data_IF_106789208098
#
_entry.id   IF_106789208098
#
_cell.length_a   1.000
_cell.length_b   1.000
_cell.length_c   1.000
_cell.angle_alpha   90.00
_cell.angle_beta   90.00
_cell.angle_gamma   90.00
#
_symmetry.space_group_name_H-M   'P 1'
#
loop_
_entity.id
_entity.type
_entity.pdbx_description
1 polymer ?
#
# COMPACT_ATOMS: atom_id res chain seq x y z
N UNK A 1 -12.06 16.68 -45.31
CA UNK A 1 -12.04 14.69 -45.39
C UNK A 1 -10.91 14.22 -44.32
N UNK A 2 -11.56 13.48 -43.21
CA UNK A 2 -11.62 13.06 -42.01
C UNK A 2 -10.80 11.60 -42.87
N UNK A 3 -9.21 11.61 -42.60
CA UNK A 3 -8.88 10.35 -43.29
C UNK A 3 -9.38 9.19 -42.49
N UNK A 4 -9.47 7.44 -43.62
CA UNK A 4 -10.25 6.69 -42.62
C UNK A 4 -9.37 6.40 -41.48
N UNK A 5 -7.76 6.42 -41.31
CA UNK A 5 -7.14 5.99 -40.52
C UNK A 5 -7.28 6.10 -38.92
N UNK A 6 -8.03 8.15 -38.92
CA UNK A 6 -8.64 8.70 -37.81
C UNK A 6 -9.49 7.81 -37.00
N UNK A 7 -10.37 7.36 -37.73
CA UNK A 7 -11.43 6.33 -37.03
C UNK A 7 -10.57 5.07 -36.30
N UNK A 8 -10.08 4.50 -36.75
CA UNK A 8 -9.49 3.26 -36.61
C UNK A 8 -8.83 3.27 -35.06
N UNK A 9 -7.74 4.44 -35.01
CA UNK A 9 -7.07 4.75 -33.87
C UNK A 9 -8.13 5.19 -32.69
N UNK A 10 -8.97 5.61 -32.88
CA UNK A 10 -10.35 6.47 -32.10
C UNK A 10 -10.77 5.47 -31.61
N UNK A 11 -11.48 4.65 -32.11
CA UNK A 11 -11.76 3.40 -31.66
C UNK A 11 -11.01 2.50 -31.14
N UNK A 12 -9.86 1.87 -31.47
CA UNK A 12 -8.50 1.48 -30.46
C UNK A 12 -8.76 1.99 -29.49
N UNK A 13 -8.07 3.43 -29.04
CA UNK A 13 -8.16 4.44 -27.97
C UNK A 13 -9.40 3.91 -27.31
N UNK A 14 -11.03 4.37 -27.32
CA UNK A 14 -11.61 3.64 -26.58
C UNK A 14 -11.56 2.64 -26.18
N UNK A 15 -11.41 1.09 -26.87
CA UNK A 15 -11.21 0.07 -26.55
C UNK A 15 -10.67 -0.01 -25.14
N UNK A 16 -9.40 0.05 -25.65
CA UNK A 16 -8.08 0.36 -24.43
C UNK A 16 -8.67 0.77 -23.38
N UNK A 17 -9.06 2.46 -23.48
CA UNK A 17 -9.36 3.21 -22.76
C UNK A 17 -10.64 2.38 -21.39
N UNK A 18 -11.56 1.71 -22.50
CA UNK A 18 -12.57 0.78 -21.50
C UNK A 18 -11.94 -0.89 -21.02
N UNK A 19 -11.11 -0.86 -21.40
CA UNK A 19 -10.35 -2.35 -21.20
C UNK A 19 -9.40 -1.76 -19.93
N UNK A 20 -8.73 -0.57 -20.06
CA UNK A 20 -8.21 0.17 -19.32
C UNK A 20 -8.64 0.28 -18.17
N UNK A 21 -9.41 0.86 -17.73
CA UNK A 21 -10.91 1.46 -17.02
C UNK A 21 -11.00 0.26 -15.91
N UNK A 22 -11.36 -0.68 -16.66
CA UNK A 22 -11.69 -2.02 -15.98
C UNK A 22 -10.70 -3.08 -15.09
N UNK A 23 -9.48 -2.99 -16.11
CA UNK A 23 -8.60 -3.55 -15.33
C UNK A 23 -7.71 -2.70 -13.90
N UNK A 24 -8.05 -1.30 -14.36
CA UNK A 24 -6.99 -0.62 -13.26
C UNK A 24 -7.57 -0.86 -11.81
N UNK A 25 -7.04 -0.48 -10.47
CA UNK A 25 -7.05 -1.24 -9.28
C UNK A 25 -7.03 0.22 -8.25
N UNK A 26 -7.90 0.24 -7.52
CA UNK A 26 -7.94 1.24 -6.42
C UNK A 26 -6.58 1.69 -5.54
N UNK A 27 -6.26 0.91 -5.44
CA UNK A 27 -4.38 1.02 -5.13
C UNK A 27 -3.77 2.55 -5.53
N UNK A 28 -3.74 2.36 -7.17
CA UNK A 28 -3.36 3.18 -8.11
C UNK A 28 -3.78 4.59 -7.03
N UNK A 29 -5.45 5.23 -6.40
CA UNK A 29 -4.89 6.62 -6.26
C UNK A 29 -4.48 6.55 -4.66
N UNK A 30 -4.78 5.24 -3.97
CA UNK A 30 -3.88 5.04 -2.98
C UNK A 30 -2.20 5.51 -2.78
N UNK A 31 -2.00 5.15 -4.19
CA UNK A 31 -0.46 5.73 -3.99
C UNK A 31 0.01 7.51 -4.71
N UNK A 32 -1.17 7.60 -4.73
CA UNK A 32 -1.06 8.81 -5.18
C UNK A 32 -1.27 10.02 -3.92
N UNK A 33 -2.03 9.65 -3.46
CA UNK A 33 -2.69 9.97 -1.79
C UNK A 33 -1.16 9.75 -0.42
N UNK A 34 -0.87 8.75 -0.99
CA UNK A 34 0.22 8.25 0.17
C UNK A 34 1.85 7.70 -0.74
N UNK A 35 1.98 8.85 -1.78
CA UNK A 35 3.57 8.59 -2.88
C UNK A 35 4.51 8.33 -1.56
N UNK A 36 5.05 8.50 -0.62
CA UNK A 36 6.19 8.02 0.58
C UNK A 36 5.95 6.69 0.59
N UNK A 37 4.80 6.23 1.39
CA UNK A 37 4.46 4.79 1.40
C UNK A 37 4.76 3.79 0.13
N UNK A 38 4.40 4.68 -0.96
CA UNK A 38 4.55 3.54 -2.43
C UNK A 38 6.31 3.75 -2.92
N UNK A 39 7.07 4.85 -2.61
CA UNK A 39 8.01 4.94 -3.65
C UNK A 39 9.08 5.06 -2.90
N UNK A 40 9.09 5.12 -1.61
CA UNK A 40 10.45 4.97 -0.52
C UNK A 40 11.38 3.75 -1.04
N UNK A 41 10.92 2.85 -1.14
CA UNK A 41 12.04 1.54 -1.22
C UNK A 41 12.56 0.97 -2.94
N UNK A 42 12.79 2.35 -3.66
CA UNK A 42 12.95 2.02 -5.02
C UNK A 42 14.38 2.10 -5.19
N UNK A 43 14.43 0.66 -5.68
CA UNK A 43 15.46 -0.27 -6.20
C UNK A 43 15.75 -0.02 -7.59
N UNK A 44 17.18 -0.05 -7.99
CA UNK A 44 17.58 0.32 -9.72
C UNK A 44 16.84 -1.12 -10.30
N UNK A 45 17.03 -2.63 -9.40
CA UNK A 45 16.17 -3.58 -10.01
C UNK A 45 14.26 -3.45 -10.62
N UNK A 46 13.94 -2.33 -9.76
CA UNK A 46 12.26 -2.20 -9.70
C UNK A 46 12.06 -1.11 -10.93
N UNK A 47 12.65 -0.33 -11.10
CA UNK A 47 12.95 0.88 -12.50
C UNK A 47 12.00 0.26 -13.15
N UNK A 48 12.55 -0.93 -14.51
CA UNK A 48 12.13 -0.83 -15.03
C UNK A 48 10.27 -1.68 -15.30
N UNK A 49 10.43 -2.35 -13.83
CA UNK A 49 8.74 -2.12 -13.82
C UNK A 49 8.35 -1.22 -13.37
N UNK A 50 8.48 -0.58 -12.87
CA UNK A 50 8.01 0.88 -12.57
C UNK A 50 7.30 1.77 -13.54
N UNK A 51 8.38 1.89 -14.16
CA UNK A 51 8.27 3.04 -15.47
C UNK A 51 7.27 1.85 -16.61
N UNK A 52 7.02 0.49 -16.88
CA UNK A 52 6.04 0.19 -17.72
C UNK A 52 4.54 0.16 -16.72
N UNK A 53 4.67 -0.62 -15.65
CA UNK A 53 3.26 -0.87 -14.73
C UNK A 53 3.02 -0.06 -14.29
N UNK A 54 3.14 1.33 -13.56
CA UNK A 54 2.96 2.27 -12.76
C UNK A 54 2.36 3.65 -13.39
N UNK A 55 2.13 3.81 -15.02
CA UNK A 55 1.96 4.94 -15.50
C UNK A 55 0.74 5.15 -14.84
N UNK A 56 -0.08 6.49 -14.72
CA UNK A 56 -1.53 6.88 -14.58
C UNK A 56 -1.96 7.98 -15.46
N UNK A 57 -1.30 7.87 -16.57
CA UNK A 57 -1.49 8.41 -18.04
C UNK A 57 -2.90 7.82 -18.86
N UNK A 58 -3.34 6.73 -18.19
CA UNK A 58 -4.82 5.82 -18.51
C UNK A 58 -5.93 6.31 -18.62
N UNK A 59 -6.85 5.53 -18.84
CA UNK A 59 -8.55 5.84 -18.34
C UNK A 59 -9.00 5.69 -17.07
N UNK A 60 -8.64 6.55 -16.38
CA UNK A 60 -9.00 6.39 -14.85
C UNK A 60 -10.35 6.73 -14.30
N UNK A 61 -11.14 6.96 -15.23
CA UNK A 61 -12.39 7.45 -14.41
C UNK A 61 -12.99 6.93 -13.94
N UNK A 62 -13.73 5.14 -13.74
CA UNK A 62 -13.98 4.38 -13.39
C UNK A 62 -13.89 4.34 -11.75
N UNK A 63 -12.76 4.42 -12.19
CA UNK A 63 -11.87 4.10 -10.68
C UNK A 63 -12.13 5.51 -9.51
N UNK A 64 -11.83 6.74 -10.58
CA UNK A 64 -12.23 8.13 -9.69
C UNK A 64 -13.31 7.76 -9.53
N UNK A 65 -14.18 7.97 -10.10
CA UNK A 65 -15.74 7.70 -9.35
C UNK A 65 -15.94 7.22 -8.59
N UNK A 66 -15.34 5.56 -8.33
CA UNK A 66 -15.51 4.63 -7.52
C UNK A 66 -15.23 4.98 -6.21
N UNK A 67 -13.59 5.64 -6.35
CA UNK A 67 -13.14 6.32 -5.30
C UNK A 67 -13.91 7.86 -4.56
N UNK A 68 -14.51 8.60 -5.39
CA UNK A 68 -15.18 10.11 -4.84
C UNK A 68 -16.39 9.26 -4.43
N UNK A 69 -17.16 8.15 -4.62
CA UNK A 69 -17.89 7.59 -4.20
C UNK A 69 -17.78 6.97 -3.11
N UNK A 70 -17.24 6.26 -2.50
CA UNK A 70 -16.63 5.81 -1.19
C UNK A 70 -16.28 7.05 -0.45
N UNK A 71 -15.41 7.78 -1.15
CA UNK A 71 -15.24 9.01 -0.17
C UNK A 71 -16.30 10.08 0.61
N UNK A 72 -17.78 10.21 -0.45
CA UNK A 72 -18.80 10.77 -0.36
C UNK A 72 -19.86 10.09 0.72
N UNK A 73 -20.00 8.35 0.53
CA UNK A 73 -19.98 7.67 1.37
C UNK A 73 -19.74 7.75 3.05
N UNK A 74 -18.45 8.10 3.24
CA UNK A 74 -17.78 8.71 4.29
C UNK A 74 -18.13 9.62 5.08
N UNK A 75 -18.55 10.91 4.24
CA UNK A 75 -19.13 12.49 4.72
C UNK A 75 -17.66 13.37 4.09
N UNK A 76 -16.88 12.53 3.31
CA UNK A 76 -15.75 13.80 3.09
C UNK A 76 -16.07 15.03 2.54
N UNK A 77 -17.59 14.82 1.50
CA UNK A 77 -18.03 16.27 0.89
C UNK A 77 -18.88 17.12 2.00
N UNK A 78 -19.31 16.64 2.92
CA UNK A 78 -20.52 17.21 3.97
C UNK A 78 -19.86 18.52 4.49
N UNK A 79 -18.74 18.85 4.44
CA UNK A 79 -18.30 20.28 4.91
C UNK A 79 -16.52 19.90 5.05
N UNK A 80 -16.20 21.16 6.15
CA UNK A 80 -14.75 21.32 6.66
C UNK A 80 -14.64 20.46 7.93
N UNK A 81 -13.39 19.28 7.70
CA UNK A 81 -13.26 17.98 8.73
C UNK A 81 -14.63 17.40 8.47
N UNK A 82 -15.75 17.24 8.24
CA UNK A 82 -16.74 16.16 8.38
C UNK A 82 -16.43 15.13 7.89
N UNK A 83 -17.06 13.64 8.49
CA UNK A 83 -16.89 12.15 7.99
C UNK A 83 -15.55 11.83 8.54
N UNK A 84 -14.93 10.61 7.72
CA UNK A 84 -13.84 9.80 8.28
C UNK A 84 -13.05 9.36 6.83
N UNK A 85 -11.54 9.71 6.97
CA UNK A 85 -10.62 8.63 5.72
C UNK A 85 -10.75 7.51 6.13
N UNK A 86 -10.85 6.84 6.85
CA UNK A 86 -10.60 5.21 7.17
C UNK A 86 -11.84 4.84 6.46
N UNK A 87 -11.22 3.73 5.82
CA UNK A 87 -12.08 3.18 5.18
C UNK A 87 -12.24 3.68 3.42
N UNK A 88 -11.23 4.69 3.39
CA UNK A 88 -11.30 6.10 2.26
C UNK A 88 -9.76 5.48 1.60
N UNK A 89 -9.59 6.15 0.44
CA UNK A 89 -8.07 5.97 -0.48
C UNK A 89 -7.09 6.73 0.42
N UNK A 90 -7.19 7.30 0.83
CA UNK A 90 -6.87 8.44 2.00
C UNK A 90 -5.42 7.10 3.09
N UNK A 91 -7.04 6.20 3.53
CA UNK A 91 -6.36 5.48 4.30
C UNK A 91 -7.34 4.02 4.05
N UNK A 92 -6.98 3.19 3.51
CA UNK A 92 -8.00 1.53 3.09
C UNK A 92 -7.95 1.43 4.36
N UNK A 93 -9.08 0.58 4.63
CA UNK A 93 -9.82 -0.26 5.50
C UNK A 93 -9.43 -1.56 5.11
N UNK A 94 -8.63 -2.42 5.99
CA UNK A 94 -8.63 -4.37 5.48
C UNK A 94 -9.72 -4.97 5.57
N UNK A 95 -10.66 -4.03 6.91
CA UNK A 95 -11.39 -5.60 7.90
C UNK A 95 -10.48 -6.18 8.84
N UNK A 96 -9.53 -6.70 8.56
CA UNK A 96 -8.38 -7.40 10.07
C UNK A 96 -8.90 -6.58 11.12
N UNK A 97 -8.83 -7.91 11.80
CA UNK A 97 -8.98 -7.73 13.71
C UNK A 97 -8.36 -8.33 14.66
N UNK A 98 -7.76 -8.08 15.21
CA UNK A 98 -6.88 -8.56 16.34
C UNK A 98 -7.56 -9.19 17.47
N UNK A 99 -7.45 -9.75 18.13
CA UNK A 99 -7.75 -9.86 19.52
C UNK A 99 -6.41 -9.93 20.89
N UNK A 100 -6.92 -9.19 21.44
CA UNK A 100 -5.82 -9.21 22.44
C UNK A 100 -6.02 -9.25 24.15
N UNK A 101 -4.53 -10.81 24.44
CA UNK A 101 -4.34 -11.26 25.33
C UNK A 101 -3.68 -10.54 26.25
N UNK A 102 -3.89 -10.83 27.67
CA UNK A 102 -2.99 -10.74 28.60
C UNK A 102 -2.05 -11.99 28.10
N UNK A 103 -0.63 -11.80 29.45
CA UNK A 103 0.40 -12.81 29.49
C UNK A 103 -0.33 -14.17 30.25
N UNK A 104 -1.35 -13.28 31.27
CA UNK A 104 -2.08 -14.89 32.17
C UNK A 104 -3.20 -15.72 31.27
N UNK A 105 -2.94 -15.04 29.57
CA UNK A 105 -4.17 -16.28 28.45
C UNK A 105 -5.39 -15.07 28.64
N UNK A 106 -5.71 -14.38 29.98
CA UNK A 106 -7.13 -13.77 29.31
C UNK A 106 -7.60 -12.33 28.32
N UNK A 107 -8.43 -12.74 28.05
CA UNK A 107 -9.23 -12.04 26.94
C UNK A 107 -9.10 -10.36 27.08
N UNK A 108 -8.62 -9.54 26.57
CA UNK A 108 -8.35 -8.13 27.35
C UNK A 108 -10.15 -7.65 25.69
N UNK A 109 -9.41 -7.50 24.64
CA UNK A 109 -10.26 -7.17 23.88
C UNK A 109 -10.24 -7.44 22.44
N UNK A 110 -11.33 -7.38 21.42
CA UNK A 110 -11.14 -7.54 19.94
C UNK A 110 -11.40 -6.35 19.24
N UNK A 111 -10.41 -6.21 18.59
CA UNK A 111 -10.53 -4.24 17.67
C UNK A 111 -10.44 -4.16 16.57
N UNK A 112 -10.83 -3.47 15.42
CA UNK A 112 -10.13 -3.31 14.11
C UNK A 112 -8.64 -3.11 14.21
N UNK A 113 -8.12 -3.48 13.05
CA UNK A 113 -6.64 -3.42 12.68
C UNK A 113 -6.47 -2.50 11.55
N UNK A 114 -5.93 -1.17 11.36
CA UNK A 114 -5.83 -0.11 10.72
C UNK A 114 -4.87 -0.40 9.78
N UNK A 115 -3.44 -0.15 9.94
CA UNK A 115 -2.18 -0.04 9.24
C UNK A 115 -1.79 -1.13 8.65
N UNK A 116 -2.39 -2.54 9.27
CA UNK A 116 -2.15 -4.24 8.83
C UNK A 116 -0.18 -4.06 8.31
N UNK A 117 0.61 -3.12 9.02
CA UNK A 117 1.88 -3.10 8.16
C UNK A 117 2.30 -4.39 8.55
N UNK A 118 2.45 -4.68 9.69
CA UNK A 118 3.39 -6.33 10.24
C UNK A 118 3.11 -7.58 9.72
N UNK A 119 1.00 -7.45 10.04
CA UNK A 119 0.63 -8.18 9.81
C UNK A 119 0.26 -8.68 8.24
N UNK A 120 0.77 -7.40 7.30
CA UNK A 120 1.12 -7.73 5.55
C UNK A 120 2.24 -8.27 5.54
N UNK A 121 3.61 -7.70 6.59
CA UNK A 121 4.82 -8.18 6.39
C UNK A 121 4.94 -9.68 6.46
N UNK A 122 3.85 -10.33 7.96
CA UNK A 122 3.61 -11.92 8.34
C UNK A 122 3.04 -12.35 7.02
N UNK A 123 2.30 -12.16 6.42
CA UNK A 123 1.31 -13.01 5.59
C UNK A 123 2.18 -12.87 3.92
N UNK A 124 3.20 -12.14 4.06
CA UNK A 124 4.12 -12.36 2.97
C UNK A 124 5.30 -13.55 3.79
N UNK A 125 5.26 -13.79 4.49
CA UNK A 125 6.62 -14.97 5.39
C UNK A 125 6.26 -16.24 4.42
N UNK A 126 7.03 -17.23 4.20
CA UNK A 126 6.57 -17.94 3.65
C UNK A 126 6.69 -19.11 4.98
N UNK A 127 5.72 -19.46 5.24
CA UNK A 127 5.21 -20.61 6.32
C UNK A 127 6.01 -21.73 5.52
N UNK A 128 7.15 -22.59 6.78
CA UNK A 128 7.41 -23.54 6.47
C UNK A 128 6.75 -24.87 6.33
N UNK A 129 6.60 -25.43 5.37
CA UNK A 129 6.03 -26.85 5.30
C UNK A 129 6.75 -27.75 6.16
N UNK A 130 5.45 -28.13 6.44
CA UNK A 130 5.74 -29.22 7.76
C UNK A 130 6.01 -30.33 6.79
N UNK A 131 7.75 -30.85 6.97
CA UNK A 131 7.99 -32.14 6.48
C UNK A 131 7.29 -33.21 6.39
N UNK A 132 6.73 -34.08 5.80
CA UNK A 132 6.40 -35.53 5.27
C UNK A 132 7.95 -35.78 5.85
N UNK A 133 7.75 -36.19 7.12
CA UNK A 133 9.19 -37.40 7.82
C UNK A 133 9.03 -38.15 6.59
N UNK A 134 9.86 -38.13 5.03
CA UNK A 134 10.25 -39.47 4.33
C UNK A 134 11.75 -38.85 4.39
N UNK A 135 12.31 -38.76 5.64
CA UNK A 135 13.59 -39.56 6.19
C UNK A 135 13.51 -40.93 6.13
N UNK A 136 13.95 -41.19 4.77
CA UNK A 136 14.90 -42.57 4.05
C UNK A 136 14.95 -43.25 5.34
N UNK A 137 14.22 -44.40 5.83
CA UNK A 137 14.92 -45.46 6.11
C UNK A 137 15.87 -46.66 5.88
N UNK A 138 17.13 -46.32 5.62
CA UNK A 138 17.98 -46.75 4.91
C UNK A 138 19.60 -46.54 5.65
N UNK A 139 19.05 -46.95 7.28
CA UNK A 139 20.42 -46.93 8.14
C UNK A 139 19.76 -48.79 8.85
N UNK A 140 20.10 -49.55 8.05
CA UNK A 140 19.91 -51.10 9.00
C UNK A 140 21.38 -50.61 10.17
N UNK A 141 20.40 -50.22 11.32
CA UNK A 141 21.24 -50.82 12.86
C UNK A 141 20.34 -50.38 13.21
N UNK A 142 20.28 -52.41 14.30
CA UNK A 142 19.50 -52.03 15.77
C UNK A 142 19.84 -51.83 16.27
N UNK A 143 18.64 -50.86 17.44
CA UNK A 143 18.29 -51.34 18.70
C UNK A 143 18.14 -49.88 19.75
N UNK A 144 17.04 -49.56 19.49
CA UNK A 144 15.91 -48.70 20.79
C UNK A 144 15.77 -47.00 19.81
N UNK A 145 14.71 -46.36 20.09
CA UNK A 145 13.51 -46.62 20.71
C UNK A 145 12.11 -46.29 19.59
N UNK A 146 11.45 -47.35 19.62
CA UNK A 146 10.16 -46.91 18.90
C UNK A 146 9.56 -44.94 18.92
N UNK A 147 9.83 -44.77 17.93
CA UNK A 147 9.78 -43.12 17.59
C UNK A 147 8.00 -43.39 17.57
N UNK A 148 7.34 -43.30 18.98
CA UNK A 148 5.67 -42.76 18.84
C UNK A 148 5.31 -41.89 17.44
N UNK A 149 4.85 -42.67 16.51
CA UNK A 149 4.27 -41.60 15.59
C UNK A 149 3.03 -41.02 16.53
N UNK A 150 3.25 -39.96 17.05
CA UNK A 150 2.08 -39.19 17.63
C UNK A 150 1.00 -38.70 16.65
N UNK A 151 0.21 -39.47 17.04
CA UNK A 151 -1.39 -39.84 15.86
C UNK A 151 -1.64 -38.21 16.42
N UNK A 152 -1.27 -37.16 15.56
CA UNK A 152 -1.82 -35.57 16.05
C UNK A 152 -2.99 -35.69 14.47
N UNK A 153 -3.92 -35.17 15.56
CA UNK A 153 -5.10 -34.39 14.64
C UNK A 153 -5.33 -33.79 13.69
N UNK A 154 -4.32 -32.58 13.89
CA UNK A 154 -4.22 -31.74 13.30
C UNK A 154 -2.89 -31.12 13.57
N UNK A 155 -2.11 -30.74 12.69
CA UNK A 155 -0.68 -29.57 12.79
C UNK A 155 -1.39 -28.29 12.53
N UNK A 156 -1.42 -26.83 13.08
CA UNK A 156 -1.22 -25.72 12.75
C UNK A 156 -0.27 -24.97 12.61
N UNK A 157 0.35 -24.29 11.33
CA UNK A 157 2.07 -23.83 11.54
C UNK A 157 1.00 -22.27 12.30
N UNK A 158 2.00 -22.13 12.93
CA UNK A 158 2.43 -20.43 13.79
C UNK A 158 2.96 -19.67 13.26
N UNK A 159 2.72 -18.29 12.39
CA UNK A 159 3.81 -17.49 12.38
C UNK A 159 3.94 -16.39 13.53
N UNK A 160 4.45 -16.54 14.18
CA UNK A 160 5.13 -15.58 15.51
C UNK A 160 6.05 -14.57 15.18
N UNK A 161 5.39 -13.07 15.77
CA UNK A 161 6.59 -11.92 15.57
C UNK A 161 6.60 -11.31 16.62
N UNK A 162 7.60 -11.02 17.48
CA UNK A 162 7.63 -10.52 18.78
C UNK A 162 8.56 -9.11 18.37
N UNK A 163 7.76 -8.76 19.36
CA UNK A 163 8.41 -7.12 18.84
C UNK A 163 8.79 -6.49 20.28
N UNK A 164 9.87 -5.93 20.35
CA UNK A 164 10.66 -5.81 21.11
C UNK A 164 11.09 -3.60 21.36
N UNK A 165 11.39 -3.50 22.59
CA UNK A 165 11.92 -2.35 22.23
C UNK A 165 13.37 -2.09 22.60
N UNK A 166 14.00 -1.33 21.44
CA UNK A 166 15.30 -1.16 20.93
C UNK A 166 15.70 -0.96 22.34
N UNK A 167 16.98 -2.18 22.33
CA UNK A 167 18.11 -1.68 23.17
C UNK A 167 19.29 -0.40 22.82
N UNK A 168 20.52 -0.37 23.90
CA UNK A 168 21.13 0.35 23.66
C UNK A 168 22.03 -0.74 22.84
N UNK A 169 22.53 -2.25 22.93
CA UNK A 169 23.29 -2.99 21.84
C UNK A 169 22.68 -3.04 20.56
N UNK A 170 21.14 -2.99 20.61
CA UNK A 170 20.68 -2.69 19.01
C UNK A 170 21.22 -1.70 18.64
N UNK A 171 21.00 -0.03 18.96
CA UNK A 171 21.54 1.12 18.52
C UNK A 171 23.14 0.93 17.98
N UNK A 172 23.82 0.17 18.80
CA UNK A 172 25.10 0.14 18.30
C UNK A 172 25.48 -0.83 17.16
N UNK A 173 24.31 -1.84 17.23
CA UNK A 173 24.40 -2.64 16.10
C UNK A 173 25.24 -2.22 14.66
N UNK A 174 25.49 -2.93 13.40
CA UNK A 174 25.72 -3.07 12.54
C UNK A 174 24.20 -3.11 11.40
N UNK A 175 23.28 -3.28 12.44
CA UNK A 175 21.92 -3.54 11.40
C UNK A 175 20.86 -2.23 10.54
N UNK A 176 20.60 -2.33 9.69
CA UNK A 176 20.21 -0.86 8.86
C UNK A 176 19.03 -0.58 9.71
N UNK A 177 18.81 0.80 10.35
CA UNK A 177 17.90 1.41 10.77
C UNK A 177 16.82 1.59 9.80
N UNK A 178 15.50 1.42 9.63
CA UNK A 178 14.44 1.48 9.03
C UNK A 178 13.71 2.73 9.78
N UNK A 179 13.63 3.83 9.07
CA UNK A 179 13.37 5.34 9.59
C UNK A 179 11.70 4.92 9.24
N UNK A 180 10.63 5.45 10.29
CA UNK A 180 9.27 5.83 9.41
C UNK A 180 8.79 7.18 9.11
N UNK A 181 9.05 7.04 7.79
CA UNK A 181 8.98 8.20 6.66
C UNK A 181 7.53 8.56 6.35
N UNK A 182 7.05 9.20 7.50
CA UNK A 182 5.81 10.07 7.40
C UNK A 182 5.68 11.59 7.30
N UNK A 183 7.08 12.06 6.89
CA UNK A 183 7.29 13.62 6.71
C UNK A 183 6.92 13.84 5.32
N UNK A 184 7.39 15.15 4.70
CA UNK A 184 7.02 15.68 3.47
C UNK A 184 8.10 14.33 2.70
N UNK A 185 7.67 14.53 1.23
CA UNK A 185 8.44 13.54 0.58
C UNK A 185 9.45 13.82 0.10
N UNK A 186 10.18 12.80 0.05
CA UNK A 186 12.06 13.27 0.47
C UNK A 186 11.95 13.05 -1.62
N UNK A 187 13.03 13.51 -2.08
CA UNK A 187 13.41 13.74 -2.99
C UNK A 187 13.39 12.67 -4.17
N UNK A 188 13.52 11.69 -3.65
CA UNK A 188 13.64 10.10 -4.00
C UNK A 188 12.03 9.70 -4.44
N UNK A 189 11.06 10.45 -3.71
CA UNK A 189 9.39 9.94 -4.22
C UNK A 189 9.47 11.09 -5.96
N UNK A 190 10.29 12.06 -5.43
CA UNK A 190 9.85 12.74 -6.90
C UNK A 190 10.45 11.51 -8.04
N UNK A 191 11.40 11.66 -8.01
CA UNK A 191 11.81 11.23 -8.84
C UNK A 191 11.55 9.57 -9.30
N UNK A 192 11.42 9.15 -8.35
CA UNK A 192 10.48 7.78 -8.16
C UNK A 192 8.92 8.30 -9.19
N UNK A 193 8.39 8.90 -9.08
CA UNK A 193 7.30 10.02 -9.84
C UNK A 193 7.87 10.02 -11.26
N UNK A 194 8.68 10.73 -11.70
CA UNK A 194 9.78 10.57 -12.90
C UNK A 194 9.86 9.14 -13.42
N UNK A 195 10.07 8.14 -12.78
CA UNK A 195 10.74 7.00 -13.52
C UNK A 195 8.88 6.31 -13.43
N UNK A 196 8.19 6.53 -13.06
CA UNK A 196 7.16 5.38 -13.49
C UNK A 196 6.14 6.45 -14.57
N UNK A 197 6.18 7.96 -15.04
CA UNK A 197 5.71 8.93 -15.24
C UNK A 197 7.08 8.68 -16.96
N UNK A 198 7.91 8.02 -16.83
CA UNK A 198 8.75 7.96 -18.40
C UNK A 198 8.27 7.66 -19.30
N UNK A 199 7.35 6.36 -19.89
CA UNK A 199 6.50 6.29 -21.05
C UNK A 199 5.67 7.83 -20.89
N UNK A 200 5.28 8.55 -20.33
CA UNK A 200 4.48 9.66 -20.83
C UNK A 200 5.20 10.39 -21.24
N UNK A 201 6.51 10.67 -20.54
CA UNK A 201 7.44 11.49 -21.41
C UNK A 201 8.36 11.36 -22.38
N UNK A 202 8.51 9.85 -22.68
CA UNK A 202 8.96 9.92 -24.08
C UNK A 202 8.10 9.60 -25.33
N UNK A 203 6.49 9.33 -24.49
CA UNK A 203 5.50 9.52 -25.94
C UNK A 203 5.99 11.33 -26.03
N UNK A 204 5.50 11.92 -24.92
CA UNK A 204 5.62 13.42 -25.40
C UNK A 204 6.54 13.88 -26.04
N UNK A 205 7.85 13.41 -25.83
CA UNK A 205 8.69 14.16 -26.56
C UNK A 205 9.21 13.15 -28.14
N UNK A 206 8.14 12.16 -28.46
CA UNK A 206 8.22 11.98 -30.00
C UNK A 206 6.82 12.58 -30.45
N UNK A 207 5.78 12.91 -29.56
CA UNK A 207 4.97 13.79 -30.66
C UNK A 207 5.70 15.12 -30.32
N UNK A 208 6.66 15.51 -29.75
CA UNK A 208 7.12 17.41 -29.63
C UNK A 208 8.33 16.94 -30.95
N UNK A 209 8.89 16.29 -31.23
CA UNK A 209 9.53 16.16 -32.74
C UNK A 209 9.23 15.91 -33.71
N UNK A 210 7.94 14.76 -34.07
CA UNK A 210 7.59 14.74 -35.21
C UNK A 210 6.84 15.72 -35.71
N UNK A 211 5.52 15.94 -34.72
CA UNK A 211 4.24 16.16 -34.98
C UNK A 211 4.68 18.65 -35.15
N UNK A 212 5.45 18.53 -34.14
CA UNK A 212 6.23 19.68 -33.45
C UNK A 212 4.85 20.52 -33.15
N UNK A 213 3.77 19.94 -32.44
CA UNK A 213 2.77 20.73 -31.83
C UNK A 213 2.78 20.70 -29.90
N UNK A 214 2.25 21.76 -29.76
CA UNK A 214 1.80 21.80 -28.35
C UNK A 214 1.49 21.17 -27.74
N UNK A 215 0.61 19.99 -28.83
CA UNK A 215 -0.74 18.91 -27.96
C UNK A 215 0.42 17.58 -27.35
N UNK A 216 1.95 17.86 -27.35
CA UNK A 216 2.67 17.48 -26.70
C UNK A 216 2.53 17.37 -24.89
N UNK A 217 2.36 18.43 -25.03
CA UNK A 217 2.36 18.97 -23.67
C UNK A 217 1.52 18.30 -22.70
N UNK A 218 0.37 17.71 -23.62
CA UNK A 218 -1.10 16.74 -23.00
C UNK A 218 -0.58 15.88 -22.07
N UNK A 219 0.30 15.23 -22.99
CA UNK A 219 0.80 14.07 -22.81
C UNK A 219 1.85 13.92 -20.83
N UNK A 220 1.93 14.73 -20.76
CA UNK A 220 2.79 15.64 -19.49
C UNK A 220 2.09 15.67 -18.49
N UNK A 221 0.76 15.71 -18.65
CA UNK A 221 -0.21 16.12 -17.49
C UNK A 221 -0.58 15.70 -16.70
N UNK A 222 -0.52 14.38 -16.49
CA UNK A 222 -0.56 12.93 -15.61
C UNK A 222 0.94 13.40 -14.28
N UNK A 223 2.06 13.81 -15.27
CA UNK A 223 2.88 13.69 -14.23
C UNK A 223 3.23 14.80 -13.72
N UNK A 224 2.16 15.80 -14.30
CA UNK A 224 2.33 17.38 -13.43
C UNK A 224 1.29 16.96 -12.13
N UNK A 225 0.28 16.51 -12.32
CA UNK A 225 -1.00 16.05 -11.55
C UNK A 225 -0.16 15.20 -10.25
N UNK A 226 0.53 14.43 -10.65
CA UNK A 226 1.36 13.63 -9.56
C UNK A 226 2.12 14.37 -8.60
N UNK A 227 3.02 15.21 -9.59
CA UNK A 227 4.13 16.25 -8.96
C UNK A 227 3.34 17.09 -8.05
N UNK A 228 2.03 18.34 -8.37
CA UNK A 228 1.45 18.65 -7.54
C UNK A 228 0.92 17.72 -6.08
N UNK A 229 -0.03 16.68 -6.76
CA UNK A 229 -0.42 15.79 -5.53
C UNK A 229 0.86 15.47 -4.39
N UNK A 230 2.23 15.41 -5.15
CA UNK A 230 3.29 14.54 -4.14
C UNK A 230 3.23 16.07 -2.98
N UNK A 231 3.55 17.46 -4.05
CA UNK A 231 4.11 18.59 -2.74
C UNK A 231 2.60 18.76 -1.35
N UNK A 232 1.75 18.11 -2.37
CA UNK A 232 0.53 18.91 -1.36
C UNK A 232 -0.22 17.19 -0.60
N UNK A 233 0.45 16.76 -0.23
CA UNK A 233 -0.10 15.36 0.37
C UNK A 233 -0.04 15.49 1.59
N UNK A 234 -1.03 14.94 1.72
CA UNK A 234 -1.71 14.79 3.62
C UNK A 234 -0.36 14.82 4.60
N UNK A 235 -0.31 15.55 5.49
CA UNK A 235 0.43 15.04 6.52
C UNK A 235 -0.05 13.80 6.88
N UNK A 236 0.51 13.26 7.55
CA UNK A 236 0.20 11.62 8.46
C UNK A 236 1.05 11.37 9.43
N UNK A 237 0.57 10.60 10.83
CA UNK A 237 0.57 10.83 12.15
C UNK A 237 2.39 10.21 12.31
N UNK A 238 3.21 10.11 12.60
CA UNK A 238 4.55 9.65 13.00
C UNK A 238 4.25 8.74 14.00
N UNK A 239 4.82 7.49 13.83
CA UNK A 239 5.45 6.59 15.60
C UNK A 239 5.33 7.21 16.42
N UNK A 240 5.00 7.20 17.65
CA UNK A 240 4.83 7.81 18.97
C UNK A 240 6.02 7.35 19.44
N UNK A 241 6.54 8.63 20.28
CA UNK A 241 7.48 8.29 21.02
C UNK A 241 7.79 7.45 21.78
N UNK A 242 8.44 6.13 22.60
CA UNK A 242 8.52 5.76 23.40
C UNK A 242 8.97 6.17 24.60
N UNK A 243 8.13 6.54 25.62
CA UNK A 243 9.23 6.65 26.55
C UNK A 243 10.18 5.59 27.32
N UNK A 244 11.30 6.01 27.22
CA UNK A 244 12.60 5.08 27.62
C UNK A 244 12.39 4.91 29.58
N UNK A 245 11.60 5.86 29.52
CA UNK A 245 11.89 5.69 31.29
C UNK A 245 10.61 5.33 32.01
N UNK A 246 9.96 4.17 31.29
CA UNK A 246 8.57 3.39 31.43
C UNK A 246 9.20 2.02 31.30
N UNK A 247 9.85 1.55 32.51
CA UNK A 247 10.53 0.19 32.63
C UNK A 247 9.96 -0.98 32.42
N UNK A 248 8.71 -0.73 32.56
CA UNK A 248 7.94 -2.32 32.94
C UNK A 248 5.94 -1.56 32.33
N UNK A 249 5.93 -2.10 30.84
CA UNK A 249 4.47 -2.39 30.59
C UNK A 249 4.36 -3.78 30.17
N UNK A 250 3.29 -3.84 30.45
CA UNK A 250 2.83 -5.62 30.22
C UNK A 250 3.11 -6.25 28.56
N UNK A 251 3.55 -7.16 28.90
CA UNK A 251 3.78 -8.04 27.33
C UNK A 251 2.42 -8.45 26.95
N UNK A 252 1.66 -7.84 26.24
CA UNK A 252 0.36 -8.75 25.51
C UNK A 252 0.72 -9.82 24.46
N UNK A 253 0.22 -10.75 23.95
CA UNK A 253 0.07 -10.88 22.94
C UNK A 253 -1.52 -11.00 21.85
N UNK A 254 -1.41 -10.49 20.85
CA UNK A 254 -2.27 -10.36 19.93
C UNK A 254 -2.18 -11.30 18.53
N UNK A 255 -3.31 -11.91 18.88
CA UNK A 255 -3.92 -12.97 17.51
C UNK A 255 -4.62 -12.50 16.38
N UNK A 256 -4.28 -12.31 15.62
CA UNK A 256 -4.85 -11.73 14.27
C UNK A 256 -5.79 -12.53 13.38
N UNK A 257 -6.96 -12.00 13.37
CA UNK A 257 -7.84 -12.51 12.33
C UNK A 257 -7.80 -12.02 11.27
N UNK A 258 -7.41 -12.48 9.84
CA UNK A 258 -7.25 -12.46 8.69
C UNK A 258 -7.90 -13.05 7.69
N UNK A 259 -8.33 -12.99 7.06
CA UNK A 259 -9.00 -14.38 5.74
C UNK A 259 -8.21 -14.59 4.73
N UNK A 260 -6.64 -14.22 4.30
CA UNK A 260 -6.01 -14.53 4.19
C UNK A 260 -5.11 -15.35 5.05
N UNK A 261 -5.26 -15.68 6.37
CA UNK A 261 -4.75 -17.03 6.76
C UNK A 261 -4.49 -18.07 6.22
N UNK A 262 -5.96 -18.71 5.62
CA UNK A 262 -6.34 -19.92 4.99
C UNK A 262 -5.79 -20.82 6.14
N UNK A 263 -6.14 -20.89 7.43
CA UNK A 263 -6.27 -21.84 8.61
C UNK A 263 -5.08 -22.20 9.32
N UNK A 264 -4.34 -20.50 8.60
CA UNK A 264 -2.94 -20.31 9.79
C UNK A 264 -3.00 -19.55 11.02
N UNK A 265 -2.47 -19.35 12.07
CA UNK A 265 -2.30 -18.48 13.24
C UNK A 265 -1.10 -17.37 13.38
N UNK A 266 -1.65 -16.52 13.86
CA UNK A 266 -0.75 -15.34 13.39
C UNK A 266 -0.67 -14.41 14.60
N UNK A 267 0.51 -14.52 15.18
CA UNK A 267 0.88 -14.07 17.00
C UNK A 267 1.50 -13.04 16.61
N UNK A 268 1.26 -11.33 17.18
CA UNK A 268 2.11 -10.87 17.77
C UNK A 268 2.40 -10.32 19.02
N UNK A 269 3.66 -10.79 19.49
CA UNK A 269 4.19 -10.62 20.81
C UNK A 269 4.97 -9.08 21.40
N UNK A 270 4.41 -8.33 22.20
CA UNK A 270 5.21 -7.13 22.77
C UNK A 270 4.62 -6.44 23.46
N UNK A 271 5.04 -5.34 23.94
CA UNK A 271 4.84 -4.16 24.69
C UNK A 271 3.12 -3.39 23.83
N UNK A 272 2.70 -3.05 25.11
CA UNK A 272 1.35 -2.36 23.84
C UNK A 272 1.58 -1.19 23.57
N UNK A 273 2.72 -0.52 23.78
CA UNK A 273 3.25 1.06 23.34
C UNK A 273 3.66 0.36 21.99
N UNK A 274 4.70 -0.31 22.04
CA UNK A 274 4.95 -0.79 20.24
C UNK A 274 4.13 -1.37 19.41
N UNK A 275 3.49 -2.29 20.05
CA UNK A 275 2.40 -3.18 19.04
C UNK A 275 1.10 -1.99 18.56
N UNK A 276 0.69 -2.09 19.85
CA UNK A 276 -0.91 -0.93 19.34
C UNK A 276 -0.65 0.14 18.03
N UNK A 277 1.03 0.71 18.58
CA UNK A 277 0.54 2.20 17.42
C UNK A 277 1.15 1.85 16.01
N UNK A 278 1.09 0.43 16.09
CA UNK A 278 1.47 -0.16 14.57
C UNK A 278 -0.28 -0.17 14.09
N UNK A 279 -1.44 -0.80 15.12
CA UNK A 279 -2.61 -1.08 14.34
C UNK A 279 -3.18 0.51 14.64
N UNK A 280 -3.21 1.42 15.18
CA UNK A 280 -4.15 2.22 15.89
C UNK A 280 -3.78 3.79 15.07
N UNK A 281 -2.28 3.86 15.38
CA UNK A 281 -1.85 5.48 15.06
C UNK A 281 -1.23 5.91 13.96
N UNK A 282 -0.30 4.67 13.91
CA UNK A 282 0.60 4.89 12.62
C UNK A 282 0.47 5.03 11.26
N UNK A 283 0.68 6.64 10.71
CA UNK A 283 -0.06 7.10 9.11
C UNK A 283 -1.47 7.26 8.86
N UNK A 284 -1.90 7.42 10.08
CA UNK A 284 -3.10 7.82 10.19
C UNK A 284 -3.39 9.69 9.70
N UNK A 285 -4.15 9.50 8.86
CA UNK A 285 -3.84 11.15 7.83
C UNK A 285 -4.65 12.21 8.86
N UNK A 286 -3.36 13.59 8.74
CA UNK A 286 -3.66 14.35 9.75
C UNK A 286 -4.39 15.08 9.34
N UNK A 287 -5.93 15.52 9.70
CA UNK A 287 -6.84 16.60 9.15
C UNK A 287 -6.32 17.88 8.43
N UNK A 288 -6.61 17.99 7.16
CA UNK A 288 -6.07 19.77 6.38
C UNK A 288 -7.07 20.01 5.54
N UNK A 289 -8.11 20.84 5.75
CA UNK A 289 -8.99 20.97 4.87
C UNK A 289 -8.73 21.81 3.33
N UNK A 290 -7.10 22.34 3.45
CA UNK A 290 -6.87 22.37 2.49
C UNK A 290 -6.04 21.58 1.38
N UNK A 291 -5.00 20.86 1.84
CA UNK A 291 -4.70 20.08 1.28
C UNK A 291 -5.73 18.52 0.80
N UNK A 292 -6.85 18.60 1.76
CA UNK A 292 -7.68 17.41 1.94
C UNK A 292 -8.57 17.92 0.05
N UNK A 293 -8.86 19.09 0.24
CA UNK A 293 -9.91 19.50 -0.76
C UNK A 293 -8.71 19.63 -2.63
N UNK A 294 -7.66 19.91 -2.19
CA UNK A 294 -6.85 19.95 -2.98
C UNK A 294 -6.36 18.18 -3.71
N UNK A 295 -6.14 17.08 -2.88
CA UNK A 295 -6.40 15.82 -3.02
C UNK A 295 -7.58 15.25 -4.01
N UNK A 296 -8.42 15.77 -3.59
CA UNK A 296 -10.32 15.53 -3.91
C UNK A 296 -10.39 16.33 -5.29
N UNK A 297 -9.50 17.15 -5.29
CA UNK A 297 -9.73 17.72 -6.68
C UNK A 297 -8.66 16.97 -8.04
N UNK A 298 -7.47 16.93 -7.35
CA UNK A 298 -6.48 15.68 -8.10
C UNK A 298 -7.02 14.80 -8.46
N UNK A 299 -7.91 13.96 -7.91
CA UNK A 299 -8.44 12.66 -8.06
C UNK A 299 -9.65 12.69 -9.38
N UNK A 300 -10.25 13.93 -8.66
CA UNK A 300 -11.49 14.45 -9.86
C UNK A 300 -10.80 14.12 -11.40
N UNK A 301 -9.59 15.14 -11.42
CA UNK A 301 -9.01 15.44 -12.94
C UNK A 301 -7.92 15.00 -13.13
N UNK A 302 -7.76 13.68 -12.74
CA UNK A 302 -7.33 12.39 -13.05
C UNK A 302 -8.55 11.58 -13.62
N UNK A 303 -9.47 11.55 -13.41
CA UNK A 303 -11.10 10.94 -13.71
C UNK A 303 -11.20 11.67 -14.95
N UNK A 304 -11.48 13.03 -15.33
CA UNK A 304 -11.55 13.64 -16.21
C UNK A 304 -10.46 13.70 -17.56
N UNK A 305 -9.05 13.47 -17.03
CA UNK A 305 -8.46 13.24 -17.72
C UNK A 305 -8.39 12.52 -18.96
N UNK A 306 -8.88 11.74 -19.35
CA UNK A 306 -9.18 10.65 -20.51
C UNK A 306 -10.38 11.22 -20.89
N UNK A 307 -11.56 11.80 -20.76
CA UNK A 307 -12.44 12.40 -21.21
C UNK A 307 -11.86 13.69 -22.14
N UNK A 308 -11.22 14.67 -21.05
CA UNK A 308 -10.58 15.78 -21.93
C UNK A 308 -9.39 15.33 -23.12
N UNK A 309 -8.60 14.08 -23.21
CA UNK A 309 -7.76 13.86 -24.41
C UNK A 309 -8.79 13.43 -25.08
N UNK A 310 -10.10 12.79 -24.87
CA UNK A 310 -10.97 12.60 -26.52
C UNK A 310 -11.30 13.60 -27.05
N UNK A 311 -12.11 14.72 -25.72
CA UNK A 311 -12.69 15.62 -26.71
C UNK A 311 -11.55 16.75 -27.12
N UNK A 312 -10.46 16.88 -27.20
CA UNK A 312 -9.53 17.71 -27.54
C UNK A 312 -8.55 16.87 -28.70
N UNK A 313 -8.82 15.27 -28.66
CA UNK A 313 -8.35 14.72 -30.16
C UNK A 313 -9.13 14.67 -31.22
N UNK A 314 -10.57 14.80 -30.78
CA UNK A 314 -11.99 15.02 -32.08
C UNK A 314 -11.68 16.28 -32.14
N UNK A 315 -11.51 17.55 -31.38
CA UNK A 315 -11.41 18.93 -32.10
C UNK A 315 -10.22 19.49 -32.93
#
# INVERSE_FOLDING_TARGET
MAHPDTGVFGAIGAVLGYVGAEAATGQIFERLLWPQRSYISVTLKSIPIMAILMPMGGPLHIIALKTLDVMSFHGLFKGARVGHMLGTAFYPDQDWTYTSWTSNGQKIKTESMRNCLWVRALSYVPIPKFGCDTQQATDQTHGKPVLRSDQVRAKVAVSHLTLTRATKQDTESKIPFVNADVGRPAFQVFLAIFITESSAILTAVGVAVYFKSLWALWWLTPLLLRLVSAVFSVDRKPLELLDLTSPNEDICDYEIHCPQSEGNFMLLTGPKSVVQQFFVHYGHPVRNQFQETLQLAMLALFGFLFLFGLFFSVI
#
